data_IF_536981175620
#
_entry.id   IF_536981175620
#
_cell.length_a   1.000
_cell.length_b   1.000
_cell.length_c   1.000
_cell.angle_alpha   90.00
_cell.angle_beta   90.00
_cell.angle_gamma   90.00
#
_symmetry.space_group_name_H-M   'P 1'
#
loop_
_entity.id
_entity.type
_entity.pdbx_description
1 polymer ?
#
# COMPACT_ATOMS: atom_id res chain seq x y z
N UNK A 1 -5.50 -0.56 16.13
CA UNK A 1 -5.30 -1.02 14.59
C UNK A 1 -5.51 -0.13 13.80
N UNK A 2 -5.39 0.00 12.41
CA UNK A 2 -5.85 0.82 11.30
C UNK A 2 -6.67 -0.12 10.10
N UNK A 3 -7.03 0.25 9.41
CA UNK A 3 -8.06 -0.66 8.57
C UNK A 3 -7.45 -0.24 7.31
N UNK A 4 -6.72 -1.09 6.04
CA UNK A 4 -6.56 -0.65 4.89
C UNK A 4 -7.16 -1.28 3.95
N UNK A 5 -7.87 -0.90 3.01
CA UNK A 5 -8.95 -1.30 1.83
C UNK A 5 -7.69 -2.17 1.22
N UNK A 6 -7.88 -2.89 0.65
CA UNK A 6 -7.77 -4.16 -0.45
C UNK A 6 -7.80 -3.80 -1.84
N UNK A 7 -7.13 -3.02 -2.91
CA UNK A 7 -7.76 -3.05 -3.88
C UNK A 7 -8.19 -4.11 -4.86
N UNK A 8 -9.14 -4.30 -5.59
CA UNK A 8 -9.63 -5.70 -5.83
C UNK A 8 -9.00 -6.55 -7.00
N UNK A 9 -9.07 -7.48 -7.20
CA UNK A 9 -8.40 -8.40 -8.28
C UNK A 9 -9.17 -8.61 -9.20
N UNK A 10 -8.29 -8.80 -10.69
CA UNK A 10 -8.97 -9.01 -11.56
C UNK A 10 -10.07 -10.05 -12.23
N UNK A 11 -9.31 -10.81 -11.03
CA UNK A 11 -10.07 -12.60 -11.59
C UNK A 11 -10.65 -12.84 -9.65
N UNK A 12 -11.72 -13.58 -9.76
CA UNK A 12 -12.40 -14.42 -8.46
C UNK A 12 -11.21 -15.38 -8.01
N UNK A 13 -10.44 -15.08 -6.38
CA UNK A 13 -9.41 -16.12 -6.71
C UNK A 13 -9.99 -16.65 -5.23
N UNK A 14 -10.01 -18.39 -5.16
CA UNK A 14 -10.82 -18.82 -4.23
C UNK A 14 -9.58 -19.77 -3.57
N UNK A 15 -8.27 -19.10 -3.00
CA UNK A 15 -7.62 -20.03 -2.87
C UNK A 15 -6.34 -18.94 -1.84
N UNK A 16 -5.38 -19.53 -1.36
CA UNK A 16 -4.53 -18.99 -0.97
C UNK A 16 -3.65 -17.83 -1.29
N UNK A 17 -3.64 -18.04 -3.35
CA UNK A 17 -3.19 -17.08 -4.09
C UNK A 17 -4.18 -15.89 -3.75
N UNK A 18 -4.90 -15.50 -3.09
CA UNK A 18 -5.66 -13.92 -3.16
C UNK A 18 -4.93 -13.31 -2.28
N UNK A 19 -4.59 -14.41 -0.68
CA UNK A 19 -4.01 -13.58 0.84
C UNK A 19 -2.50 -13.73 0.37
N UNK A 20 -1.52 -14.37 -0.40
CA UNK A 20 -0.81 -14.17 -0.51
C UNK A 20 -0.59 -12.53 -1.47
N UNK A 21 -1.06 -12.13 -2.20
CA UNK A 21 -0.94 -10.90 -3.10
C UNK A 21 -0.94 -9.93 -2.35
N UNK A 22 -2.50 -10.11 -1.33
CA UNK A 22 -2.43 -9.03 -0.31
C UNK A 22 -2.02 -9.25 0.60
N UNK A 23 -1.05 -9.80 1.32
CA UNK A 23 -0.21 -9.58 2.36
C UNK A 23 1.24 -9.39 1.43
N UNK A 24 1.85 -9.35 -0.12
CA UNK A 24 2.84 -8.54 -0.88
C UNK A 24 2.64 -7.40 -0.97
N UNK A 25 1.16 -6.85 -1.31
CA UNK A 25 0.58 -5.67 -1.34
C UNK A 25 1.39 -4.64 -0.19
N UNK A 26 0.73 -5.35 0.95
CA UNK A 26 0.94 -4.72 2.53
C UNK A 26 1.99 -4.54 2.60
N UNK A 27 3.12 -5.44 2.67
CA UNK A 27 4.64 -5.78 2.51
C UNK A 27 5.27 -4.54 1.68
N UNK A 28 5.03 -4.18 0.42
CA UNK A 28 5.05 -3.29 -0.23
C UNK A 28 5.06 -1.92 0.37
N UNK A 29 3.44 -1.79 0.47
CA UNK A 29 3.49 -0.71 1.10
C UNK A 29 3.88 0.02 2.08
N UNK A 30 4.02 -1.44 2.86
CA UNK A 30 4.84 -0.98 4.64
C UNK A 30 6.23 -0.53 4.19
N UNK A 31 6.91 -1.11 3.47
CA UNK A 31 8.25 -1.00 3.04
C UNK A 31 8.60 0.60 2.48
N UNK A 32 7.64 0.55 1.81
CA UNK A 32 8.02 1.87 0.37
C UNK A 32 7.60 2.68 1.39
N UNK A 33 6.28 3.29 2.29
CA UNK A 33 6.29 4.41 3.13
C UNK A 33 7.26 4.16 4.53
N UNK A 34 7.94 3.53 5.17
CA UNK A 34 8.96 3.10 5.83
C UNK A 34 10.09 3.74 5.34
N UNK A 35 10.32 3.65 4.34
CA UNK A 35 11.46 4.29 3.44
C UNK A 35 11.47 5.41 3.40
N UNK A 36 10.27 5.84 2.94
CA UNK A 36 10.28 7.25 2.75
C UNK A 36 10.15 8.03 3.77
N UNK A 37 9.49 7.96 5.10
CA UNK A 37 9.73 8.43 6.23
C UNK A 37 11.28 8.47 6.90
N UNK A 38 12.46 7.08 6.32
CA UNK A 38 13.59 7.12 6.81
C UNK A 38 14.52 8.82 6.00
N UNK A 39 13.71 8.63 4.88
CA UNK A 39 14.28 9.77 4.14
C UNK A 39 13.29 11.47 4.19
N UNK A 40 13.16 11.47 4.77
CA UNK A 40 12.24 12.47 5.11
C UNK A 40 10.96 13.00 3.91
N UNK A 41 11.12 12.04 3.01
CA UNK A 41 10.38 12.46 2.25
C UNK A 41 8.74 12.83 2.65
N UNK A 42 8.18 14.19 1.91
CA UNK A 42 6.95 14.56 1.74
C UNK A 42 5.94 13.63 1.35
N UNK A 43 4.54 13.66 2.52
CA UNK A 43 4.01 12.82 2.37
C UNK A 43 3.34 12.87 1.04
N UNK A 44 2.75 13.65 0.37
CA UNK A 44 2.35 14.11 -0.92
C UNK A 44 3.43 13.13 -2.06
N UNK A 45 4.77 13.55 -1.88
CA UNK A 45 5.21 12.41 -2.66
C UNK A 45 5.51 11.07 -2.57
N UNK A 46 4.87 10.70 -1.38
CA UNK A 46 5.00 9.02 -0.96
C UNK A 46 3.72 9.10 -1.45
N UNK A 47 2.62 9.93 -1.28
CA UNK A 47 1.29 9.34 -2.06
C UNK A 47 1.81 8.69 -3.33
N UNK A 48 2.20 9.50 -4.37
CA UNK A 48 2.35 9.26 -5.60
C UNK A 48 3.23 8.23 -6.09
N UNK A 49 3.89 7.36 -5.28
CA UNK A 49 4.91 6.74 -5.73
C UNK A 49 5.23 5.36 -4.57
N UNK A 50 4.29 5.37 -3.52
CA UNK A 50 4.32 4.27 -2.21
C UNK A 50 3.42 2.89 -2.77
N UNK A 51 3.83 1.49 -3.02
CA UNK A 51 3.19 0.66 -3.89
C UNK A 51 3.09 0.82 -5.00
N UNK A 52 3.78 1.72 -5.70
CA UNK A 52 3.43 1.49 -7.12
C UNK A 52 3.75 0.37 -7.99
N UNK A 53 4.90 -0.57 -7.40
CA UNK A 53 4.92 -1.73 -7.98
C UNK A 53 4.10 -2.76 -8.00
N UNK A 54 2.71 -2.62 -7.41
CA UNK A 54 1.98 -3.35 -7.01
C UNK A 54 0.58 -3.01 -8.27
N UNK A 55 0.97 -1.33 -8.74
CA UNK A 55 -0.31 -0.90 -9.45
C UNK A 55 -0.87 -1.76 -10.53
N UNK A 56 -0.33 -2.86 -11.47
CA UNK A 56 -0.57 -4.22 -12.92
C UNK A 56 -1.16 -4.96 -12.05
N UNK A 57 -1.20 -5.27 -10.87
CA UNK A 57 -1.39 -6.34 -10.57
C UNK A 57 -3.19 -5.98 -9.65
N UNK A 58 -3.92 -4.83 -9.58
CA UNK A 58 -5.15 -5.48 -9.07
C UNK A 58 -5.59 -4.13 -9.70
N UNK A 59 -7.33 -4.37 -9.36
CA UNK A 59 -8.48 -3.63 -10.01
C UNK A 59 -8.79 -2.29 -8.97
N UNK A 60 -8.32 -1.31 -9.74
CA UNK A 60 -9.29 0.16 -8.92
C UNK A 60 -7.82 0.47 -7.71
N UNK A 61 -6.64 0.36 -8.15
CA UNK A 61 -5.28 0.59 -7.95
C UNK A 61 -5.16 2.23 -7.71
N UNK A 62 -5.33 2.63 -8.52
CA UNK A 62 -5.36 4.21 -8.65
C UNK A 62 -6.41 5.08 -7.59
N UNK A 63 -7.47 4.32 -6.87
CA UNK A 63 -8.92 4.88 -6.35
C UNK A 63 -8.22 4.34 -4.76
N UNK A 64 -7.77 3.07 -4.58
CA UNK A 64 -7.37 2.96 -2.83
C UNK A 64 -6.31 3.15 -2.56
N UNK A 65 -5.19 2.75 -3.37
CA UNK A 65 -3.54 2.55 -2.88
C UNK A 65 -3.47 4.26 -2.40
N UNK A 66 -3.45 5.21 -3.19
CA UNK A 66 -3.60 6.78 -2.60
C UNK A 66 -4.15 6.75 -0.84
N UNK A 67 -5.20 6.39 -0.59
CA UNK A 67 -5.93 6.48 0.89
C UNK A 67 -4.89 5.29 1.72
N UNK A 68 -4.83 4.25 1.25
CA UNK A 68 -3.98 3.56 2.00
C UNK A 68 -2.44 3.76 2.54
N UNK A 69 -1.77 4.56 1.43
CA UNK A 69 -0.56 5.43 1.45
C UNK A 69 -0.24 6.56 2.67
N UNK A 70 -2.05 7.09 2.73
CA UNK A 70 -1.93 8.29 3.50
C UNK A 70 -1.78 7.45 5.10
N UNK A 71 -2.99 6.46 5.30
CA UNK A 71 -3.01 5.71 6.16
C UNK A 71 -2.11 5.37 7.12
N UNK A 72 -0.98 4.81 5.79
CA UNK A 72 0.28 3.68 6.44
C UNK A 72 0.80 4.69 7.00
N UNK A 73 1.27 6.02 6.42
CA UNK A 73 1.87 7.21 6.16
C UNK A 73 1.80 7.60 8.03
N UNK A 74 0.54 8.11 8.01
CA UNK A 74 0.30 8.29 9.40
C UNK A 74 0.10 7.40 10.47
N UNK A 75 0.10 6.14 10.77
CA UNK A 75 -0.02 5.12 11.15
C UNK A 75 1.53 5.18 12.33
N UNK A 76 2.85 5.53 10.84
CA UNK A 76 4.07 5.26 11.50
C UNK A 76 5.02 6.29 11.27
N UNK A 77 4.69 7.55 11.28
CA UNK A 77 5.33 8.65 10.91
C UNK A 77 5.56 9.36 12.38
N UNK A 78 4.99 8.62 13.56
CA UNK A 78 6.19 9.05 15.01
C UNK A 78 6.94 7.57 15.18
N UNK A 79 7.09 7.06 14.27
CA UNK A 79 8.26 5.54 14.37
C UNK A 79 9.44 5.98 13.75
N UNK A 80 9.62 6.71 13.12
CA UNK A 80 10.52 6.61 11.74
C UNK A 80 10.84 8.44 11.69
#
# INVERSE_FOLDING_TARGET
DFKIMVPGHGKIQKDNTALKQTRTYLQVLYDDVVDALKKDIPAEKVIETAGSSEKDKWILFDRVNPGNVVRTFMRYEWEY
#
